data_IF_194900700313
#
_entry.id   IF_194900700313
#
_cell.length_a   1.000
_cell.length_b   1.000
_cell.length_c   1.000
_cell.angle_alpha   90.00
_cell.angle_beta   90.00
_cell.angle_gamma   90.00
#
_symmetry.space_group_name_H-M   'P 1'
#
loop_
_entity.id
_entity.type
_entity.pdbx_description
1 polymer ?
#
# COMPACT_ATOMS: atom_id res chain seq x y z
N UNK A 1 -11.61 -0.79 -12.83
CA UNK A 1 -12.11 -1.27 -11.52
C UNK A 1 -13.59 -0.28 -11.73
N UNK A 2 -13.54 1.21 -11.19
CA UNK A 2 -14.27 1.57 -11.11
C UNK A 2 -15.34 2.47 -12.44
N UNK A 3 -14.74 2.40 -13.48
CA UNK A 3 -15.13 2.69 -14.78
C UNK A 3 -14.77 1.38 -15.71
N UNK A 4 -15.67 0.25 -15.08
CA UNK A 4 -14.91 -1.13 -15.43
C UNK A 4 -16.00 -1.27 -17.43
N UNK A 5 -17.04 -0.45 -17.43
CA UNK A 5 -17.96 -0.57 -18.50
C UNK A 5 -17.38 0.08 -19.40
N UNK A 6 -16.47 1.08 -18.94
CA UNK A 6 -16.29 2.26 -20.42
C UNK A 6 -14.89 1.42 -20.53
N UNK A 7 -14.51 0.63 -21.37
CA UNK A 7 -13.42 -0.42 -21.46
C UNK A 7 -11.80 0.51 -21.89
N UNK A 8 -12.41 1.39 -23.25
CA UNK A 8 -11.60 2.16 -23.69
C UNK A 8 -10.59 3.32 -22.98
N UNK A 9 -11.48 3.86 -21.74
CA UNK A 9 -11.01 4.63 -20.60
C UNK A 9 -10.39 3.93 -19.50
N UNK A 10 -10.91 2.98 -19.54
CA UNK A 10 -10.50 1.54 -18.12
C UNK A 10 -9.49 1.86 -19.06
N UNK A 11 -9.48 0.90 -20.11
CA UNK A 11 -7.49 0.27 -20.24
C UNK A 11 -6.87 1.35 -20.31
N UNK A 12 -6.80 2.76 -20.83
CA UNK A 12 -5.89 3.92 -21.03
C UNK A 12 -5.76 4.42 -19.46
N UNK A 13 -6.61 3.75 -18.66
CA UNK A 13 -5.72 4.26 -16.64
C UNK A 13 -4.80 3.00 -16.61
N UNK A 14 -5.47 1.95 -16.95
CA UNK A 14 -4.97 0.02 -16.44
C UNK A 14 -3.36 0.68 -16.89
N UNK A 15 -3.20 0.93 -18.40
CA UNK A 15 -1.85 1.10 -19.00
C UNK A 15 -1.00 2.44 -18.21
N UNK A 16 -1.73 3.37 -18.26
CA UNK A 16 -0.68 4.65 -17.64
C UNK A 16 -0.49 3.71 -16.86
N UNK A 17 -1.19 3.36 -15.71
CA UNK A 17 -0.85 3.23 -14.28
C UNK A 17 0.59 2.11 -13.89
N UNK A 18 0.11 1.36 -15.44
CA UNK A 18 1.04 -0.13 -15.26
C UNK A 18 2.49 0.76 -15.41
N UNK A 19 2.46 1.81 -16.54
CA UNK A 19 3.92 2.39 -17.27
C UNK A 19 4.73 3.26 -16.05
N UNK A 20 3.59 3.82 -15.30
CA UNK A 20 4.50 4.89 -13.90
C UNK A 20 4.92 3.50 -13.02
N UNK A 21 4.13 2.83 -12.58
CA UNK A 21 4.86 1.81 -11.65
C UNK A 21 5.98 0.95 -12.43
N UNK A 22 6.14 0.36 -13.32
CA UNK A 22 7.05 -0.55 -14.17
C UNK A 22 8.31 0.97 -14.03
N UNK A 23 8.18 2.37 -14.42
CA UNK A 23 9.15 2.86 -14.67
C UNK A 23 9.65 3.37 -13.49
N UNK A 24 9.12 3.91 -11.90
CA UNK A 24 9.11 3.90 -10.45
C UNK A 24 10.19 2.35 -9.75
N UNK A 25 9.59 0.75 -10.47
CA UNK A 25 10.23 0.17 -9.71
C UNK A 25 11.17 -0.55 -10.32
N UNK A 26 11.70 -0.11 -11.71
CA UNK A 26 12.84 -0.42 -12.53
C UNK A 26 13.87 0.53 -12.57
N UNK A 27 13.96 1.73 -11.73
CA UNK A 27 14.55 2.35 -11.48
C UNK A 27 15.65 2.04 -10.68
N UNK A 28 16.61 2.69 -11.14
CA UNK A 28 18.12 2.36 -10.20
C UNK A 28 17.81 2.02 -8.79
N UNK A 29 17.92 1.66 -7.69
CA UNK A 29 17.54 1.45 -6.21
C UNK A 29 18.41 2.06 -5.33
N UNK A 30 19.36 2.56 -5.98
CA UNK A 30 20.23 3.79 -5.28
C UNK A 30 19.71 5.47 -5.40
N UNK A 31 19.03 5.24 -6.37
CA UNK A 31 17.79 6.36 -6.55
C UNK A 31 16.93 6.39 -6.23
N UNK A 32 16.14 4.86 -6.19
CA UNK A 32 14.67 4.88 -5.31
C UNK A 32 14.52 6.14 -3.75
N UNK A 33 14.11 6.36 -3.34
CA UNK A 33 13.66 7.57 -1.84
C UNK A 33 12.23 8.23 -2.23
N UNK A 34 11.92 8.87 -1.39
CA UNK A 34 10.67 9.43 -1.49
C UNK A 34 11.22 10.61 -2.61
N UNK A 35 9.59 11.66 -3.27
CA UNK A 35 9.95 12.52 -4.10
C UNK A 35 10.16 14.01 -3.09
N UNK A 36 10.25 13.92 -1.77
CA UNK A 36 11.12 15.10 -1.49
C UNK A 36 11.80 15.15 -1.61
N UNK A 37 12.64 14.02 -1.28
CA UNK A 37 14.49 13.81 -1.00
C UNK A 37 14.98 14.64 -2.21
N UNK A 38 14.34 14.64 -3.37
CA UNK A 38 14.76 15.22 -4.85
C UNK A 38 14.69 16.26 -4.91
N UNK A 39 15.54 17.45 -4.62
CA UNK A 39 15.45 18.60 -4.72
C UNK A 39 15.06 19.62 -5.84
N UNK A 40 15.05 19.00 -7.06
CA UNK A 40 14.82 19.29 -8.57
C UNK A 40 12.52 19.31 -8.73
N UNK A 41 12.50 18.01 -7.28
CA UNK A 41 10.84 17.46 -7.73
C UNK A 41 10.56 18.03 -6.71
N UNK A 42 11.04 17.74 -5.59
CA UNK A 42 9.88 17.93 -4.21
C UNK A 42 10.55 18.84 -3.16
N UNK A 43 11.35 20.00 -3.69
CA UNK A 43 11.83 20.97 -2.43
C UNK A 43 10.97 21.10 -1.74
N UNK A 44 10.03 22.11 -2.26
CA UNK A 44 8.98 23.08 -1.88
C UNK A 44 7.97 22.32 -1.04
N UNK A 45 7.47 20.98 -1.72
CA UNK A 45 6.67 20.37 -0.59
C UNK A 45 6.94 20.08 0.05
N UNK A 46 8.21 19.99 0.59
CA UNK A 46 8.91 19.47 2.70
C UNK A 46 8.05 20.52 3.64
N UNK A 47 7.45 21.48 3.33
CA UNK A 47 7.26 22.75 3.75
C UNK A 47 5.37 21.76 4.36
N UNK A 48 5.28 21.34 3.50
CA UNK A 48 3.54 20.83 3.05
C UNK A 48 3.08 19.29 3.54
N UNK A 49 3.64 18.56 2.52
CA UNK A 49 3.53 17.10 1.92
C UNK A 49 5.06 16.65 1.98
N UNK A 50 5.54 16.40 3.13
CA UNK A 50 7.22 15.62 3.03
C UNK A 50 6.66 14.21 3.37
N UNK A 51 7.19 13.69 2.54
CA UNK A 51 7.45 12.49 2.15
C UNK A 51 7.78 11.65 3.20
N UNK A 52 7.46 10.67 4.51
CA UNK A 52 8.50 9.78 5.55
C UNK A 52 9.10 8.16 4.56
N UNK A 53 8.24 8.01 3.99
CA UNK A 53 8.39 6.60 2.99
C UNK A 53 8.01 6.41 1.60
N UNK A 54 8.15 5.34 0.88
CA UNK A 54 7.88 5.37 -0.84
C UNK A 54 7.44 3.99 -0.60
N UNK A 55 7.79 3.02 0.18
CA UNK A 55 7.73 1.53 0.30
C UNK A 55 6.28 1.44 0.76
N UNK A 56 5.82 1.82 1.31
CA UNK A 56 4.01 1.96 1.28
C UNK A 56 3.19 2.30 0.17
N UNK A 57 3.51 3.24 -0.43
CA UNK A 57 3.16 3.73 -1.66
C UNK A 57 3.56 2.91 -2.72
N UNK A 58 4.61 2.07 -3.29
CA UNK A 58 4.95 1.12 -3.97
C UNK A 58 3.73 -0.51 -3.58
N UNK A 59 3.80 -0.51 -2.35
CA UNK A 59 2.88 -1.82 -2.03
C UNK A 59 1.39 -1.74 -2.04
N UNK A 60 1.18 -0.53 -1.77
CA UNK A 60 -0.33 0.31 -2.29
C UNK A 60 -0.34 0.09 -3.96
N UNK A 61 0.14 0.81 -4.85
CA UNK A 61 0.31 0.91 -5.89
C UNK A 61 0.33 -0.43 -7.11
N UNK A 62 0.77 -1.79 -6.31
CA UNK A 62 1.18 -2.73 -6.59
C UNK A 62 -0.12 -3.62 -6.49
N UNK A 63 -0.46 -3.38 -5.14
CA UNK A 63 -1.66 -4.06 -4.94
C UNK A 63 -3.07 -3.53 -5.87
N UNK A 64 -3.59 -2.20 -5.74
CA UNK A 64 -4.08 -1.85 -6.38
C UNK A 64 -3.96 -2.23 -8.33
N UNK A 65 -3.25 -1.97 -8.98
CA UNK A 65 -2.59 -3.06 -9.93
C UNK A 65 -2.94 -4.62 -10.15
N UNK A 66 -2.94 -5.60 -8.96
CA UNK A 66 -3.38 -6.60 -9.11
C UNK A 66 -4.29 -7.04 -8.99
N UNK A 67 -5.08 -5.90 -7.61
CA UNK A 67 -6.64 -5.78 -7.84
C UNK A 67 -7.27 -5.50 -9.41
N UNK A 68 -6.86 -4.41 -10.10
CA UNK A 68 -7.52 -4.14 -11.38
C UNK A 68 -6.89 -4.97 -12.85
N UNK A 69 -5.80 -6.03 -12.61
CA UNK A 69 -5.47 -6.26 -13.99
C UNK A 69 -5.11 -7.98 -13.55
N UNK A 70 -4.98 -8.44 -12.50
CA UNK A 70 -4.86 -10.24 -12.24
C UNK A 70 -3.62 -10.41 -11.88
N UNK A 71 -2.72 -9.62 -13.18
CA UNK A 71 -1.16 -10.03 -12.86
C UNK A 71 -0.61 -10.25 -12.12
N UNK A 72 0.00 -11.82 -11.56
CA UNK A 72 0.13 -12.30 -10.41
C UNK A 72 1.66 -11.71 -9.83
N UNK A 73 2.24 -11.07 -11.25
CA UNK A 73 3.41 -10.63 -10.27
C UNK A 73 3.38 -8.98 -9.85
N UNK A 74 2.31 -8.56 -9.98
CA UNK A 74 1.65 -7.19 -8.97
C UNK A 74 1.36 -7.59 -7.59
N UNK A 75 0.99 -8.83 -7.54
CA UNK A 75 0.76 -9.17 -5.98
C UNK A 75 2.13 -10.28 -5.28
N UNK A 76 3.02 -10.61 -5.68
CA UNK A 76 4.15 -10.43 -5.30
C UNK A 76 5.17 -9.27 -5.22
N UNK A 77 5.38 -8.17 -5.98
CA UNK A 77 5.67 -7.23 -5.72
C UNK A 77 5.11 -6.11 -4.82
N UNK A 78 3.29 -6.38 -4.46
CA UNK A 78 3.06 -5.90 -3.03
C UNK A 78 3.05 -6.75 -1.57
N UNK A 79 3.00 -7.87 -1.93
CA UNK A 79 3.58 -8.71 -0.89
C UNK A 79 5.17 -8.41 -0.52
N UNK A 80 5.77 -8.38 -0.91
CA UNK A 80 7.22 -7.79 -0.93
C UNK A 80 7.65 -6.00 -0.41
N UNK A 81 6.87 -5.38 -1.58
CA UNK A 81 6.57 -4.34 -0.44
C UNK A 81 5.95 -3.74 0.70
N UNK A 82 4.99 -4.40 1.11
CA UNK A 82 4.42 -4.59 2.34
C UNK A 82 5.25 -5.15 3.48
N UNK A 83 6.19 -6.43 3.21
CA UNK A 83 6.99 -6.53 3.81
C UNK A 83 8.14 -5.70 4.43
N UNK A 84 8.02 -5.16 3.45
CA UNK A 84 9.48 -3.99 3.48
C UNK A 84 9.23 -2.66 3.98
N UNK A 85 8.18 -2.36 3.81
CA UNK A 85 7.23 -1.15 4.28
C UNK A 85 6.90 -1.58 6.35
N UNK A 86 6.60 -2.82 6.63
CA UNK A 86 5.95 -3.29 7.88
C UNK A 86 7.51 -3.53 8.97
N UNK A 87 8.59 -3.72 7.69
CA UNK A 87 10.20 -4.04 8.89
C UNK A 87 10.10 -2.61 9.24
N UNK A 88 10.13 -1.50 8.66
CA UNK A 88 10.46 -0.19 8.63
C UNK A 88 9.14 0.61 9.58
N UNK A 89 8.42 -0.16 10.00
CA UNK A 89 6.77 1.00 10.81
C UNK A 89 7.27 1.11 11.89
N UNK A 90 6.97 2.64 11.80
CA UNK A 90 7.01 3.61 13.28
C UNK A 90 6.34 2.79 13.93
N UNK A 91 6.11 3.23 15.27
CA UNK A 91 4.60 3.72 16.46
C UNK A 91 3.77 4.84 16.10
N UNK A 92 4.13 5.89 14.92
CA UNK A 92 3.10 6.95 14.47
C UNK A 92 2.44 6.11 13.08
N UNK A 93 3.27 4.90 12.99
CA UNK A 93 2.65 4.18 11.33
C UNK A 93 1.44 3.22 11.73
N UNK A 94 1.25 2.84 12.86
CA UNK A 94 0.40 2.04 13.60
C UNK A 94 -0.94 2.38 13.85
N UNK A 95 -0.71 4.00 13.38
CA UNK A 95 -1.72 4.62 13.55
C UNK A 95 -2.86 4.32 12.89
N UNK A 96 -3.62 5.60 12.31
CA UNK A 96 -4.66 5.86 11.52
C UNK A 96 -3.88 6.08 9.84
N UNK A 97 -4.78 5.26 9.15
CA UNK A 97 -4.58 5.40 7.33
C UNK A 97 -4.74 7.28 7.28
N UNK A 98 -3.67 7.53 6.39
CA UNK A 98 -3.78 8.67 5.64
C UNK A 98 -2.79 8.85 4.25
N UNK A 99 -2.55 10.57 4.50
CA UNK A 99 -1.77 10.49 2.80
C UNK A 99 -0.31 10.44 2.87
N UNK A 100 0.42 10.37 3.98
CA UNK A 100 1.70 10.22 4.22
C UNK A 100 1.89 8.46 4.26
N UNK A 101 1.30 8.37 4.66
CA UNK A 101 1.05 6.39 5.01
C UNK A 101 -0.02 5.57 4.57
N UNK A 102 0.04 4.36 3.62
CA UNK A 102 -0.62 3.74 3.25
C UNK A 102 -0.15 1.92 3.31
N UNK A 103 0.28 1.55 4.90
CA UNK A 103 0.43 0.68 5.36
C UNK A 103 -0.94 0.01 5.82
N UNK A 104 -1.76 0.67 6.73
CA UNK A 104 -2.77 0.12 6.85
C UNK A 104 -3.45 0.00 6.27
N UNK A 105 -3.76 0.29 4.85
CA UNK A 105 -5.12 0.72 4.22
C UNK A 105 -4.39 -0.80 3.30
N UNK A 106 -3.06 -0.88 3.44
CA UNK A 106 -2.31 -2.24 2.39
C UNK A 106 -2.95 -3.25 2.95
N UNK A 107 -2.47 -3.34 3.88
CA UNK A 107 -2.70 -4.53 5.22
C UNK A 107 -4.51 -4.89 5.03
N UNK A 108 -5.21 -4.19 5.23
CA UNK A 108 -6.55 -4.34 4.49
C UNK A 108 -6.98 -5.14 3.58
N UNK A 109 -6.04 -4.33 2.63
CA UNK A 109 -6.70 -4.99 0.86
C UNK A 109 -5.46 -6.27 1.14
N UNK A 110 -4.74 -6.24 1.17
CA UNK A 110 -4.18 -7.80 1.36
C UNK A 110 -4.93 -9.16 2.00
N UNK A 111 -5.11 -8.80 2.96
CA UNK A 111 -6.44 -9.68 4.11
C UNK A 111 -7.75 -9.74 3.51
N UNK A 112 -8.33 -8.49 2.57
CA UNK A 112 -9.62 -8.87 1.55
C UNK A 112 -9.00 -9.84 0.86
N UNK A 113 -7.94 -9.48 -0.21
CA UNK A 113 -7.14 -10.36 -1.31
C UNK A 113 -7.07 -12.14 -0.76
N UNK A 114 -6.62 -12.24 0.65
CA UNK A 114 -6.81 -13.71 1.64
C UNK A 114 -8.28 -13.98 1.57
N UNK A 115 -9.34 -13.31 1.83
CA UNK A 115 -10.31 -14.16 2.12
C UNK A 115 -11.27 -14.09 1.23
N UNK A 116 -10.77 -13.35 -0.23
CA UNK A 116 -12.25 -14.07 -1.41
C UNK A 116 -11.47 -14.24 -2.40
N UNK A 117 -10.34 -14.01 -2.69
CA UNK A 117 -9.32 -14.58 -3.78
C UNK A 117 -8.64 -15.90 -3.22
N UNK A 118 -8.16 -15.81 -2.51
CA UNK A 118 -7.25 -17.03 -1.71
C UNK A 118 -5.95 -17.34 -2.68
N UNK A 119 -4.83 -16.35 -3.12
CA UNK A 119 -4.28 -16.86 -3.91
C UNK A 119 -3.33 -18.11 -3.79
N UNK A 120 -3.32 -18.37 -2.24
CA UNK A 120 -2.21 -19.51 -1.92
C UNK A 120 -0.40 -19.31 -1.78
N UNK A 121 0.35 -20.09 -2.49
CA UNK A 121 1.61 -19.96 -2.45
C UNK A 121 1.60 -19.44 -3.37
N UNK A 122 3.31 -18.47 -3.28
CA UNK A 122 3.98 -18.37 -1.95
C UNK A 122 3.56 -17.23 -1.50
N UNK A 123 1.86 -16.90 -1.06
CA UNK A 123 2.00 -15.41 -0.53
C UNK A 123 1.41 -15.29 1.12
N UNK A 124 0.80 -16.80 1.44
CA UNK A 124 0.11 -17.02 2.60
C UNK A 124 0.49 -16.57 3.67
N UNK A 125 2.22 -16.37 3.93
CA UNK A 125 2.62 -15.72 5.02
C UNK A 125 2.31 -14.58 5.37
N UNK A 126 2.69 -13.34 4.17
CA UNK A 126 2.15 -12.25 4.29
C UNK A 126 0.77 -11.60 4.17
N UNK A 127 -0.27 -12.77 3.34
CA UNK A 127 -1.50 -12.60 3.91
C UNK A 127 -2.20 -12.84 5.17
N UNK A 128 -1.30 -13.63 5.72
CA UNK A 128 -1.30 -14.07 7.27
C UNK A 128 -1.17 -12.74 7.60
N UNK A 129 0.15 -11.94 7.94
CA UNK A 129 0.32 -11.05 8.43
C UNK A 129 -0.38 -9.89 8.57
N UNK A 130 -0.79 -9.69 7.25
CA UNK A 130 -2.13 -8.68 6.75
C UNK A 130 -3.12 -8.58 7.48
N UNK A 131 -3.85 -9.48 7.69
CA UNK A 131 -4.72 -10.03 8.51
C UNK A 131 -4.38 -9.86 10.06
N UNK A 132 -3.39 -10.01 10.58
CA UNK A 132 -3.34 -9.88 11.65
C UNK A 132 -2.85 -8.64 12.12
N UNK A 133 -2.51 -7.56 11.35
CA UNK A 133 -2.14 -6.36 11.26
C UNK A 133 -3.29 -5.47 11.24
N UNK A 134 -4.57 -6.16 10.25
CA UNK A 134 -5.84 -5.33 10.58
C UNK A 134 -6.42 -5.63 11.70
N UNK A 135 -6.45 -7.17 11.86
CA UNK A 135 -7.49 -6.99 13.21
C UNK A 135 -6.63 -6.31 14.71
N UNK A 136 -5.55 -6.18 14.65
CA UNK A 136 -5.15 -5.40 15.71
C UNK A 136 -5.48 -4.01 15.50
N UNK A 137 -5.62 -3.30 14.17
CA UNK A 137 -5.70 -2.14 13.79
C UNK A 137 -7.18 -2.01 14.56
N UNK A 138 -8.14 -2.73 13.85
CA UNK A 138 -9.61 -2.78 14.28
C UNK A 138 -9.71 -3.05 15.71
N UNK A 139 -9.12 -4.11 16.48
CA UNK A 139 -9.52 -4.14 18.09
C UNK A 139 -8.49 -2.68 18.47
N UNK A 140 -7.77 -1.90 18.10
CA UNK A 140 -7.45 -0.80 18.54
C UNK A 140 -8.56 0.40 18.59
N UNK A 141 -8.90 0.53 17.64
CA UNK A 141 -10.32 1.13 17.65
C UNK A 141 -11.65 0.71 18.41
N UNK A 142 -11.50 -0.52 18.83
CA UNK A 142 -12.76 -0.81 19.39
C UNK A 142 -12.36 -0.74 20.65
N UNK A 143 -11.06 -1.42 21.46
CA UNK A 143 -10.69 -1.06 22.88
C UNK A 143 -10.42 0.78 23.30
N UNK A 144 -10.37 1.52 22.64
CA UNK A 144 -10.38 2.98 22.71
C UNK A 144 -11.51 3.31 22.75
N UNK A 145 -12.71 2.76 22.30
CA UNK A 145 -14.08 3.33 22.55
C UNK A 145 -14.74 2.35 23.68
N UNK A 146 -14.44 1.65 24.26
CA UNK A 146 -14.66 1.42 25.49
C UNK A 146 -13.95 1.45 26.79
N UNK A 147 -12.70 1.60 26.42
CA UNK A 147 -11.91 2.09 27.48
C UNK A 147 -12.34 3.61 27.99
N UNK A 148 -12.88 4.81 27.25
CA UNK A 148 -13.33 5.87 27.08
C UNK A 148 -14.68 6.51 27.72
N UNK A 149 -15.29 5.04 27.77
CA UNK A 149 -16.75 4.96 28.09
C UNK A 149 -17.04 4.53 29.42
N UNK A 150 -15.93 3.94 30.19
CA UNK A 150 -16.21 4.00 31.74
C UNK A 150 -15.48 5.21 32.32
N UNK A 151 -16.37 5.51 33.06
CA UNK A 151 -15.96 6.97 34.41
C UNK A 151 -15.08 6.38 35.25
#
# INVERSE_FOLDING_TARGET
>A
MVFKEDKDYSGKLIQAAENIYEAVTNEDPKKQGTYTSVDACGKQARMLYNSSSYKDELAWGATWLFLATKKTHYLANATEFFLSAKSDETNLDKAVFYWNNKLNAVAVLLSGIRYFQDPGFPYEDVLKLSSNSTHSLMCSYLFKKYTSRTP
#
